data_IF_570828739456
#
_entry.id   IF_570828739456
#
_cell.length_a   1.000
_cell.length_b   1.000
_cell.length_c   1.000
_cell.angle_alpha   90.00
_cell.angle_beta   90.00
_cell.angle_gamma   90.00
#
_symmetry.space_group_name_H-M   'P 1'
#
loop_
_entity.id
_entity.type
_entity.pdbx_description
1 polymer ?
#
# COMPACT_ATOMS: atom_id res chain seq x y z
N UNK A 1 -7.18 -24.90 -19.79
CA UNK A 1 -6.79 -25.17 -18.66
C UNK A 1 -5.33 -24.18 -18.79
N UNK A 2 -5.74 -22.38 -18.00
CA UNK A 2 -4.70 -21.27 -18.27
C UNK A 2 -5.01 -20.87 -16.41
N UNK A 3 -4.00 -21.46 -15.68
CA UNK A 3 -3.71 -21.36 -14.24
C UNK A 3 -2.99 -22.56 -13.58
N UNK A 4 -3.00 -23.98 -13.93
CA UNK A 4 -1.91 -24.37 -13.66
C UNK A 4 -0.76 -24.59 -13.93
N UNK A 5 0.14 -24.86 -13.60
CA UNK A 5 1.86 -24.58 -14.02
C UNK A 5 1.93 -26.06 -14.26
N UNK A 6 1.70 -27.38 -14.74
CA UNK A 6 1.79 -28.20 -15.10
C UNK A 6 3.49 -28.60 -14.70
N UNK A 7 4.67 -28.09 -15.14
CA UNK A 7 5.44 -28.29 -14.90
C UNK A 7 6.17 -28.47 -12.91
N UNK A 8 5.22 -27.32 -12.39
CA UNK A 8 5.63 -27.56 -10.82
C UNK A 8 4.45 -27.94 -10.12
N UNK A 9 3.68 -28.83 -10.70
CA UNK A 9 2.52 -29.55 -10.38
C UNK A 9 2.89 -31.18 -10.27
N UNK A 10 2.59 -32.02 -9.31
CA UNK A 10 2.49 -33.65 -9.05
C UNK A 10 1.64 -34.02 -8.83
N UNK A 11 0.81 -35.28 -9.17
CA UNK A 11 -0.23 -36.12 -9.20
C UNK A 11 -1.03 -37.29 -10.09
N UNK A 12 -1.72 -37.79 -9.45
CA UNK A 12 -2.78 -38.86 -10.37
C UNK A 12 -3.53 -38.58 -10.30
N UNK A 13 -4.04 -38.59 -11.39
CA UNK A 13 -5.61 -38.22 -11.10
C UNK A 13 -6.12 -39.48 -11.95
N UNK A 14 -7.02 -40.28 -11.00
CA UNK A 14 -7.76 -41.35 -11.47
C UNK A 14 -9.47 -41.43 -11.10
N UNK A 15 -10.07 -41.73 -12.20
CA UNK A 15 -11.21 -41.45 -12.34
C UNK A 15 -11.71 -42.94 -13.24
N UNK A 16 -13.41 -42.56 -12.80
CA UNK A 16 -14.34 -43.53 -13.63
C UNK A 16 -15.85 -43.25 -14.31
N UNK A 17 -16.02 -42.90 -15.49
CA UNK A 17 -17.16 -42.54 -15.67
C UNK A 17 -18.05 -43.48 -16.65
N UNK A 18 -19.13 -43.10 -16.40
CA UNK A 18 -20.48 -44.10 -16.85
C UNK A 18 -21.15 -43.29 -17.49
N UNK A 19 -21.68 -44.14 -18.66
CA UNK A 19 -23.49 -43.88 -19.01
C UNK A 19 -23.91 -44.65 -18.94
N UNK A 20 -25.02 -44.72 -18.63
CA UNK A 20 -26.03 -45.76 -18.34
C UNK A 20 -27.68 -45.00 -19.46
N UNK A 21 -28.23 -45.54 -19.90
CA UNK A 21 -29.51 -45.29 -20.47
C UNK A 21 -29.82 -45.70 -21.70
N UNK A 22 -31.63 -45.46 -22.28
CA UNK A 22 -31.98 -46.06 -23.27
C UNK A 22 -31.81 -44.79 -24.27
N UNK A 23 -32.94 -44.82 -26.03
CA UNK A 23 -32.15 -44.31 -26.75
C UNK A 23 -33.02 -43.01 -26.26
N UNK A 24 -33.90 -43.04 -25.09
CA UNK A 24 -34.42 -41.31 -25.00
C UNK A 24 -34.15 -41.12 -23.53
N UNK A 25 -33.22 -41.48 -22.85
CA UNK A 25 -32.62 -41.03 -22.03
C UNK A 25 -31.43 -41.82 -21.50
N UNK A 26 -30.36 -40.55 -21.80
CA UNK A 26 -29.11 -41.12 -21.47
C UNK A 26 -28.67 -40.58 -19.62
N UNK A 27 -28.32 -41.48 -18.37
CA UNK A 27 -27.68 -40.92 -17.93
C UNK A 27 -26.47 -40.73 -17.43
N UNK A 28 -25.92 -39.79 -16.98
CA UNK A 28 -24.32 -39.13 -17.17
C UNK A 28 -23.96 -39.68 -15.67
N UNK A 29 -22.56 -40.17 -15.47
CA UNK A 29 -21.94 -40.60 -14.06
C UNK A 29 -20.72 -40.87 -13.93
N UNK A 30 -19.97 -39.94 -13.23
CA UNK A 30 -18.21 -40.06 -13.44
C UNK A 30 -17.76 -39.85 -11.42
N UNK A 31 -16.75 -40.02 -11.57
CA UNK A 31 -15.87 -39.50 -10.09
C UNK A 31 -14.72 -39.69 -10.72
N UNK A 32 -13.56 -38.68 -10.21
CA UNK A 32 -12.64 -38.36 -10.01
C UNK A 32 -11.72 -38.15 -9.07
N UNK A 33 -11.01 -38.56 -8.50
CA UNK A 33 -9.88 -38.35 -7.85
C UNK A 33 -8.81 -37.41 -8.02
N UNK A 34 -7.75 -36.68 -7.25
CA UNK A 34 -6.34 -36.25 -7.24
C UNK A 34 -5.82 -36.47 -6.51
N UNK A 35 -4.60 -37.20 -6.41
CA UNK A 35 -3.92 -37.67 -5.19
C UNK A 35 -2.79 -37.87 -5.82
N UNK A 36 -1.69 -37.55 -4.94
CA UNK A 36 0.16 -37.46 -4.85
C UNK A 36 0.10 -39.28 -5.65
N UNK A 37 1.49 -39.04 -6.16
CA UNK A 37 1.88 -40.61 -6.89
C UNK A 37 2.16 -41.41 -6.04
N UNK A 38 2.12 -41.22 -4.92
CA UNK A 38 2.38 -42.29 -3.84
C UNK A 38 1.57 -42.41 -3.14
N UNK A 39 0.18 -42.22 -3.63
CA UNK A 39 -1.24 -42.22 -2.71
C UNK A 39 -1.62 -41.12 -1.89
N UNK A 40 -0.38 -40.36 -1.17
CA UNK A 40 -0.66 -39.02 -0.95
C UNK A 40 -1.28 -38.02 -1.03
N UNK A 41 -1.28 -37.04 -0.77
CA UNK A 41 -1.87 -35.78 -1.30
C UNK A 41 -0.63 -35.29 -2.29
N UNK A 42 -0.91 -34.61 -3.36
CA UNK A 42 -0.83 -34.22 -4.30
C UNK A 42 -0.12 -32.87 -4.17
N UNK A 43 0.67 -32.13 -5.44
CA UNK A 43 0.94 -30.66 -5.48
C UNK A 43 0.48 -29.98 -6.68
N UNK A 44 -0.19 -29.24 -6.27
CA UNK A 44 -0.98 -28.07 -7.82
C UNK A 44 0.01 -26.78 -7.28
N UNK A 45 0.70 -26.31 -8.50
CA UNK A 45 1.05 -24.88 -8.51
C UNK A 45 0.47 -24.49 -9.41
N UNK A 46 -0.39 -23.23 -9.07
CA UNK A 46 -0.97 -22.00 -9.65
C UNK A 46 -0.01 -21.14 -10.65
N UNK A 47 -0.46 -21.16 -11.94
CA UNK A 47 0.49 -20.59 -12.91
C UNK A 47 0.64 -18.59 -12.61
N UNK A 48 1.79 -18.23 -13.05
CA UNK A 48 2.08 -16.86 -12.69
C UNK A 48 1.90 -16.42 -11.38
N UNK A 49 1.68 -17.69 -10.07
CA UNK A 49 2.59 -17.21 -8.94
C UNK A 49 3.09 -18.03 -7.95
N UNK A 50 4.03 -17.84 -6.82
CA UNK A 50 4.94 -18.71 -6.46
C UNK A 50 4.19 -19.40 -5.44
N UNK A 51 3.14 -19.19 -5.26
CA UNK A 51 2.48 -20.22 -4.54
C UNK A 51 2.07 -21.90 -5.12
N UNK A 52 2.26 -22.52 -4.37
CA UNK A 52 1.68 -24.24 -4.59
C UNK A 52 1.15 -24.78 -3.23
N UNK A 53 -0.18 -25.39 -4.17
CA UNK A 53 -0.62 -26.02 -2.99
C UNK A 53 0.17 -27.50 -2.89
N UNK A 54 0.23 -27.82 -1.39
CA UNK A 54 1.08 -28.96 -1.22
C UNK A 54 -0.41 -29.90 -0.58
N UNK A 55 0.16 -31.22 -0.48
CA UNK A 55 -1.04 -32.30 -0.05
C UNK A 55 -2.47 -32.36 -0.46
N UNK A 56 -2.52 -31.61 -2.30
CA UNK A 56 -3.96 -31.17 -2.55
C UNK A 56 -4.46 -32.66 -2.58
N UNK A 57 -5.66 -33.00 -1.73
CA UNK A 57 -6.88 -33.79 -2.26
C UNK A 57 -8.36 -33.14 -3.13
N UNK A 58 -8.33 -33.79 -3.98
CA UNK A 58 -9.79 -33.72 -4.74
C UNK A 58 -10.56 -34.38 -5.04
N UNK A 59 -12.25 -34.01 -4.86
CA UNK A 59 -12.70 -35.48 -5.29
C UNK A 59 -13.81 -34.36 -6.18
N UNK A 60 -14.34 -35.01 -7.49
CA UNK A 60 -14.83 -34.56 -8.62
C UNK A 60 -16.37 -35.88 -8.37
N UNK A 61 -17.80 -35.77 -8.15
CA UNK A 61 -18.86 -36.50 -8.56
C UNK A 61 -19.62 -35.52 -9.52
N UNK A 62 -19.65 -36.19 -10.45
CA UNK A 62 -20.58 -36.44 -11.60
C UNK A 62 -21.67 -37.32 -11.51
N UNK A 63 -22.88 -36.13 -11.32
CA UNK A 63 -24.67 -36.96 -11.30
C UNK A 63 -25.04 -36.12 -12.56
N UNK A 64 -26.71 -37.01 -12.59
CA UNK A 64 -27.63 -36.95 -13.74
C UNK A 64 -27.36 -35.06 -14.01
N UNK A 65 -27.30 -34.07 -12.79
CA UNK A 65 -27.88 -33.15 -12.62
C UNK A 65 -26.55 -31.90 -12.57
N UNK A 66 -25.47 -32.28 -11.61
CA UNK A 66 -24.62 -31.81 -10.52
C UNK A 66 -22.89 -31.87 -10.87
N UNK A 67 -22.24 -30.93 -10.68
CA UNK A 67 -21.08 -31.53 -10.36
C UNK A 67 -20.73 -31.23 -9.38
N UNK A 68 -20.18 -32.31 -7.88
CA UNK A 68 -19.69 -31.68 -6.32
C UNK A 68 -18.48 -31.66 -6.97
N UNK A 69 -17.97 -30.64 -5.93
CA UNK A 69 -16.18 -30.85 -6.00
C UNK A 69 -16.00 -30.38 -4.58
N UNK A 70 -14.73 -31.58 -3.93
CA UNK A 70 -14.57 -31.30 -2.72
C UNK A 70 -13.47 -31.71 -2.32
N UNK A 71 -12.40 -30.72 -2.32
CA UNK A 71 -11.29 -30.59 -1.56
C UNK A 71 -10.48 -30.00 -0.88
N UNK A 72 -9.25 -30.29 -0.60
CA UNK A 72 -8.47 -29.10 0.48
C UNK A 72 -7.09 -29.59 0.13
N UNK A 73 -6.08 -28.30 0.35
CA UNK A 73 -4.63 -28.66 0.54
C UNK A 73 -4.46 -27.42 1.60
N UNK A 74 -2.85 -27.77 1.63
CA UNK A 74 -1.89 -26.91 2.41
C UNK A 74 -1.30 -25.68 1.62
N UNK A 75 -1.12 -24.90 1.59
CA UNK A 75 -0.45 -23.72 1.01
C UNK A 75 0.84 -23.76 1.45
N UNK A 76 1.91 -23.60 0.05
CA UNK A 76 3.20 -23.69 0.38
C UNK A 76 4.05 -22.76 1.04
N UNK A 77 3.69 -21.61 1.56
CA UNK A 77 4.06 -20.93 2.51
C UNK A 77 2.92 -21.07 4.30
N UNK A 78 2.57 -21.88 4.41
CA UNK A 78 1.71 -22.44 5.30
C UNK A 78 0.10 -21.96 5.12
N UNK A 79 -0.77 -22.68 6.37
CA UNK A 79 -2.40 -22.79 6.24
C UNK A 79 -2.54 -23.57 5.24
N UNK A 80 -4.36 -23.74 5.56
CA UNK A 80 -4.82 -24.34 4.34
C UNK A 80 -6.47 -23.37 3.92
N UNK A 81 -6.67 -24.62 2.91
CA UNK A 81 -7.40 -24.28 1.73
C UNK A 81 -8.59 -25.37 1.53
N UNK A 82 -9.82 -25.16 1.84
CA UNK A 82 -10.72 -26.44 1.49
C UNK A 82 -11.70 -25.82 0.43
N UNK A 83 -12.36 -26.81 -0.31
CA UNK A 83 -12.95 -26.15 -1.31
C UNK A 83 -14.58 -27.40 -0.99
N UNK A 84 -15.81 -27.32 -1.28
CA UNK A 84 -16.96 -27.68 -1.72
C UNK A 84 -17.76 -26.90 -2.50
N UNK A 85 -17.75 -27.61 -3.46
CA UNK A 85 -18.74 -26.48 -4.70
C UNK A 85 -19.83 -27.39 -5.14
N UNK A 86 -21.01 -26.85 -5.36
CA UNK A 86 -21.90 -27.68 -6.00
C UNK A 86 -22.46 -26.58 -7.57
N UNK A 87 -22.35 -27.68 -8.44
CA UNK A 87 -22.54 -26.48 -9.20
C UNK A 87 -23.73 -27.71 -10.23
N UNK A 88 -24.70 -26.84 -10.17
CA UNK A 88 -26.05 -27.75 -10.99
C UNK A 88 -25.85 -27.24 -12.73
N UNK A 89 -26.05 -28.28 -13.34
CA UNK A 89 -25.59 -28.59 -14.72
C UNK A 89 -26.75 -29.02 -15.71
N UNK A 90 -28.03 -29.03 -15.15
CA UNK A 90 -29.37 -29.31 -15.51
C UNK A 90 -29.62 -29.00 -16.93
N UNK A 91 -29.48 -27.66 -17.32
CA UNK A 91 -29.51 -26.39 -18.03
C UNK A 91 -28.72 -26.75 -19.29
N UNK A 92 -27.50 -27.58 -18.72
CA UNK A 92 -26.00 -28.03 -19.16
C UNK A 92 -26.71 -28.82 -20.14
N UNK A 93 -27.14 -29.75 -19.65
CA UNK A 93 -27.15 -31.01 -19.91
C UNK A 93 -28.32 -32.02 -20.60
N UNK A 94 -29.36 -30.35 -20.83
CA UNK A 94 -30.30 -30.82 -21.50
C UNK A 94 -30.48 -30.02 -22.46
N UNK A 95 -29.23 -28.90 -22.82
CA UNK A 95 -29.46 -28.19 -23.75
C UNK A 95 -28.03 -28.72 -24.97
N UNK A 96 -27.79 -27.90 -25.90
CA UNK A 96 -26.53 -27.77 -26.92
C UNK A 96 -24.85 -27.55 -25.74
N UNK A 97 -24.23 -28.11 -25.57
CA UNK A 97 -22.85 -28.17 -24.93
C UNK A 97 -21.88 -26.82 -25.02
N UNK A 98 -22.41 -25.69 -25.06
CA UNK A 98 -22.26 -24.47 -25.37
C UNK A 98 -21.85 -23.63 -24.34
N UNK A 99 -20.59 -22.61 -24.63
CA UNK A 99 -19.89 -21.71 -23.43
C UNK A 99 -21.22 -21.17 -22.72
N UNK A 100 -22.35 -21.01 -23.57
CA UNK A 100 -23.45 -20.24 -23.06
C UNK A 100 -24.36 -20.35 -22.05
N UNK A 101 -24.49 -22.15 -22.65
CA UNK A 101 -25.05 -22.71 -21.46
C UNK A 101 -24.53 -23.22 -20.24
N UNK A 102 -23.19 -23.15 -19.98
CA UNK A 102 -22.57 -23.39 -19.02
C UNK A 102 -22.27 -21.96 -18.19
N UNK A 103 -22.24 -21.13 -18.75
CA UNK A 103 -22.36 -19.72 -18.23
C UNK A 103 -23.71 -19.43 -17.44
N UNK A 104 -24.93 -20.43 -17.82
CA UNK A 104 -26.54 -20.36 -17.07
C UNK A 104 -25.88 -21.40 -16.26
N UNK A 105 -24.86 -22.59 -15.71
CA UNK A 105 -25.05 -23.28 -14.82
C UNK A 105 -24.85 -22.37 -13.14
N UNK A 106 -25.17 -23.07 -12.57
CA UNK A 106 -25.54 -22.26 -10.96
C UNK A 106 -24.50 -23.41 -10.08
N UNK A 107 -24.20 -22.37 -8.86
CA UNK A 107 -23.74 -22.68 -7.65
C UNK A 107 -24.73 -22.84 -6.80
N UNK A 108 -24.73 -23.87 -6.28
CA UNK A 108 -25.88 -24.09 -5.06
C UNK A 108 -25.41 -24.56 -3.63
N UNK A 109 -24.60 -23.76 -3.12
CA UNK A 109 -23.63 -23.92 -2.13
C UNK A 109 -22.17 -24.34 -2.12
N UNK A 110 -21.64 -23.47 -2.88
CA UNK A 110 -19.95 -23.66 -3.37
C UNK A 110 -19.22 -22.63 -2.05
N UNK A 111 -18.80 -23.26 -1.30
CA UNK A 111 -17.79 -22.67 -0.02
C UNK A 111 -16.24 -22.49 -0.34
N UNK A 112 -15.61 -21.72 0.24
CA UNK A 112 -14.24 -21.73 -0.17
C UNK A 112 -13.78 -21.13 1.08
N UNK A 113 -13.45 -22.12 2.42
CA UNK A 113 -12.25 -21.96 3.48
C UNK A 113 -11.08 -21.83 3.58
N UNK A 114 -10.66 -21.06 4.09
CA UNK A 114 -9.05 -20.46 4.28
C UNK A 114 -8.92 -20.31 6.08
N UNK A 115 -8.03 -21.01 6.07
CA UNK A 115 -7.64 -21.27 8.20
C UNK A 115 -5.82 -21.14 7.46
N UNK A 116 -5.49 -19.34 8.09
CA UNK A 116 -4.34 -18.74 8.39
C UNK A 116 -3.59 -19.21 6.87
N UNK A 117 -4.53 -19.15 6.02
CA UNK A 117 -3.64 -19.24 4.16
C UNK A 117 -2.82 -18.28 4.21
N UNK A 118 -1.59 -18.73 3.91
CA UNK A 118 -0.06 -17.79 4.03
C UNK A 118 0.37 -17.05 2.09
N UNK A 119 0.30 -16.22 1.96
CA UNK A 119 0.02 -16.05 0.56
C UNK A 119 1.54 -15.12 0.51
N UNK A 120 2.09 -14.59 -0.58
CA UNK A 120 2.88 -13.54 -0.90
C UNK A 120 2.53 -13.71 -2.80
N UNK A 121 2.42 -12.59 -2.75
CA UNK A 121 2.26 -12.88 -4.63
C UNK A 121 2.20 -10.90 -5.13
N UNK A 122 2.85 -10.79 -5.76
CA UNK A 122 3.30 -9.48 -7.00
C UNK A 122 2.04 -8.99 -7.51
N UNK A 123 1.04 -7.93 -7.10
CA UNK A 123 -0.11 -7.31 -7.28
C UNK A 123 0.31 -7.10 -9.21
N UNK A 124 -0.55 -7.36 -9.82
CA UNK A 124 -0.35 -7.18 -11.65
C UNK A 124 -1.37 -6.87 -11.88
N UNK A 125 -1.79 -5.63 -12.52
CA UNK A 125 -2.44 -5.19 -13.26
C UNK A 125 -2.16 -4.72 -14.34
N UNK A 126 -3.39 -5.18 -15.54
CA UNK A 126 -3.60 -5.62 -16.78
C UNK A 126 -3.59 -4.01 -17.33
N UNK A 127 -2.91 -3.70 -18.23
CA UNK A 127 -2.63 -2.57 -19.06
C UNK A 127 -3.72 -2.26 -20.51
N UNK A 128 -4.34 -2.30 -20.13
CA UNK A 128 -5.96 -2.49 -21.38
C UNK A 128 -4.99 -1.20 -22.62
N UNK A 129 -4.04 -0.21 -22.50
CA UNK A 129 -3.30 0.55 -22.88
C UNK A 129 -2.40 -0.24 -23.96
N UNK A 130 -1.62 -1.37 -23.17
CA UNK A 130 -0.57 -1.40 -23.49
C UNK A 130 -0.30 -1.81 -25.23
N UNK A 131 0.19 -1.05 -26.00
CA UNK A 131 1.01 -1.22 -27.69
C UNK A 131 2.17 -2.57 -27.60
N UNK A 132 2.35 -2.77 -28.74
CA UNK A 132 2.94 -3.31 -29.09
C UNK A 132 4.40 -3.65 -28.86
N UNK A 133 5.30 -4.56 -27.83
CA UNK A 133 6.35 -3.70 -27.63
C UNK A 133 6.10 -3.70 -25.86
N UNK A 134 5.25 -2.92 -25.59
CA UNK A 134 4.61 -2.41 -24.03
C UNK A 134 4.94 -3.73 -23.20
N UNK A 135 5.09 -3.50 -21.98
CA UNK A 135 4.48 -4.69 -21.25
C UNK A 135 3.10 -4.34 -20.79
N UNK A 136 2.09 -5.52 -20.91
CA UNK A 136 0.66 -5.97 -21.16
C UNK A 136 0.61 -5.89 -19.66
N UNK A 137 1.73 -5.84 -18.14
CA UNK A 137 1.11 -5.44 -16.35
C UNK A 137 1.88 -4.62 -16.27
N UNK A 138 0.92 -3.95 -15.08
CA UNK A 138 1.87 -3.05 -14.49
C UNK A 138 2.06 -4.11 -13.23
N UNK A 139 3.23 -4.16 -12.93
CA UNK A 139 3.76 -5.11 -11.44
C UNK A 139 4.19 -4.53 -10.28
N UNK A 140 3.35 -4.66 -8.86
CA UNK A 140 4.63 -4.31 -8.08
C UNK A 140 5.79 -4.62 -8.01
N UNK A 141 6.72 -3.90 -7.34
CA UNK A 141 7.86 -3.54 -6.97
C UNK A 141 8.41 -4.63 -6.12
N UNK A 142 7.30 -5.44 -5.09
CA UNK A 142 7.21 -6.29 -4.04
C UNK A 142 6.03 -6.89 -3.92
N UNK A 143 6.16 -8.43 -3.73
CA UNK A 143 4.92 -9.32 -3.31
C UNK A 143 4.26 -8.89 -1.96
N UNK A 144 3.11 -8.73 -2.33
CA UNK A 144 2.03 -8.58 -1.13
C UNK A 144 2.23 -9.68 -0.48
N UNK A 145 1.88 -9.83 1.08
CA UNK A 145 2.07 -10.46 1.75
C UNK A 145 1.06 -10.42 2.93
N UNK A 146 0.53 -12.13 3.42
CA UNK A 146 -0.11 -12.29 4.51
C UNK A 146 -0.30 -13.83 4.46
N UNK A 147 -1.42 -14.06 5.72
CA UNK A 147 -2.37 -14.89 5.74
C UNK A 147 -3.67 -14.30 5.64
N UNK A 148 -4.71 -15.45 5.80
CA UNK A 148 -5.87 -15.14 4.88
C UNK A 148 -6.96 -16.53 5.96
N UNK A 149 -7.77 -15.80 6.89
CA UNK A 149 -8.59 -16.56 7.37
C UNK A 149 -10.33 -15.93 7.02
N UNK A 150 -10.89 -17.40 6.62
CA UNK A 150 -12.70 -16.73 6.55
C UNK A 150 -13.19 -18.45 5.54
N UNK A 151 -14.01 -17.23 4.98
CA UNK A 151 -15.28 -18.54 4.09
C UNK A 151 -15.92 -17.53 2.86
N UNK A 152 -15.51 -17.67 1.60
CA UNK A 152 -15.83 -17.23 0.60
C UNK A 152 -17.42 -18.02 0.17
N UNK A 153 -18.30 -17.61 0.35
CA UNK A 153 -19.80 -18.57 -0.95
C UNK A 153 -20.28 -18.16 -1.96
N UNK A 154 -20.19 -18.95 -3.07
CA UNK A 154 -20.57 -18.60 -4.65
C UNK A 154 -21.71 -19.15 -4.62
N UNK A 155 -22.55 -18.69 -5.06
CA UNK A 155 -23.92 -18.94 -5.47
C UNK A 155 -24.70 -17.84 -6.82
N UNK A 156 -25.67 -18.44 -7.56
CA UNK A 156 -25.74 -17.76 -8.72
C UNK A 156 -25.81 -18.87 -9.92
N UNK A 157 -25.82 -17.82 -11.13
CA UNK A 157 -24.65 -18.21 -12.51
C UNK A 157 -23.07 -18.31 -12.55
N UNK A 158 -22.39 -19.27 -13.32
CA UNK A 158 -21.33 -19.05 -13.98
C UNK A 158 -20.67 -17.83 -14.29
N UNK A 159 -21.66 -17.13 -15.12
CA UNK A 159 -22.10 -15.96 -15.84
C UNK A 159 -21.87 -14.66 -14.92
N UNK A 160 -22.32 -14.96 -13.76
CA UNK A 160 -23.07 -13.83 -12.73
C UNK A 160 -22.88 -14.27 -11.19
N UNK A 161 -21.79 -14.58 -10.82
CA UNK A 161 -21.73 -15.59 -9.55
C UNK A 161 -21.72 -14.45 -7.85
N UNK A 162 -22.80 -14.91 -7.25
CA UNK A 162 -22.71 -14.33 -6.26
C UNK A 162 -21.77 -14.08 -5.04
N UNK A 163 -21.20 -13.55 -4.49
CA UNK A 163 -19.94 -13.63 -3.80
C UNK A 163 -20.08 -13.34 -2.49
N UNK A 164 -20.49 -14.00 -1.51
CA UNK A 164 -21.15 -13.80 -0.18
C UNK A 164 -19.55 -14.08 0.99
N UNK A 165 -19.43 -14.18 2.44
CA UNK A 165 -19.29 -13.95 3.06
C UNK A 165 -18.16 -12.83 3.35
N UNK A 166 -16.63 -13.81 4.10
CA UNK A 166 -15.27 -12.80 4.00
C UNK A 166 -14.46 -13.22 4.73
N UNK A 167 -13.55 -12.79 4.88
CA UNK A 167 -11.73 -12.90 5.10
C UNK A 167 -11.07 -11.58 5.80
N UNK A 168 -10.70 -12.41 6.57
CA UNK A 168 -10.02 -11.19 8.15
C UNK A 168 -7.98 -12.11 7.70
N UNK A 169 -7.78 -10.93 6.70
CA UNK A 169 -6.04 -10.99 7.30
C UNK A 169 -5.25 -10.32 8.43
N UNK A 170 -3.94 -10.91 8.02
CA UNK A 170 -3.21 -11.04 9.62
C UNK A 170 -2.09 -10.50 8.82
N UNK A 171 -1.51 -9.57 9.58
CA UNK A 171 0.40 -9.30 9.23
C UNK A 171 0.20 -8.98 7.71
N UNK A 172 -1.01 -8.10 6.99
CA UNK A 172 -0.71 -7.73 5.64
C UNK A 172 0.13 -7.15 5.62
N UNK A 173 1.04 -7.13 3.68
CA UNK A 173 1.78 -6.35 3.89
C UNK A 173 1.38 -6.25 2.31
N UNK A 174 0.52 -5.02 2.06
CA UNK A 174 0.51 -4.65 0.36
C UNK A 174 1.66 -3.48 0.08
N UNK A 175 1.43 -4.01 -1.13
CA UNK A 175 2.36 -3.42 -1.64
C UNK A 175 1.75 -2.84 -3.07
N UNK A 176 1.22 -1.50 -3.40
CA UNK A 176 0.77 -1.23 -4.71
C UNK A 176 2.00 -0.73 -5.81
N UNK A 177 1.65 -1.22 -6.89
CA UNK A 177 2.15 -0.57 -8.06
C UNK A 177 2.52 0.85 -7.91
N UNK A 178 3.72 1.28 -8.56
CA UNK A 178 4.05 3.02 -8.33
C UNK A 178 2.94 3.59 -9.29
N UNK A 179 2.39 2.60 -10.64
CA UNK A 179 1.71 3.38 -11.30
C UNK A 179 0.43 2.58 -11.34
N UNK A 180 -0.87 3.05 -11.78
CA UNK A 180 -1.94 2.45 -12.00
C UNK A 180 -2.40 2.51 -13.78
N UNK A 181 -2.91 1.65 -14.48
CA UNK A 181 -3.41 2.32 -15.71
C UNK A 181 -4.23 2.89 -15.56
N UNK A 182 -4.22 3.55 -16.53
CA UNK A 182 -5.34 4.24 -17.49
C UNK A 182 -6.87 3.83 -17.76
N UNK A 183 -7.83 4.16 -17.05
CA UNK A 183 -9.38 3.01 -16.95
C UNK A 183 -9.53 3.05 -18.23
N UNK A 184 -9.43 1.42 -18.79
CA UNK A 184 -10.00 1.09 -20.32
C UNK A 184 -11.79 1.45 -19.95
N UNK A 185 -11.95 1.24 -21.57
CA UNK A 185 -13.33 1.54 -21.26
C UNK A 185 -13.94 0.30 -20.84
N UNK A 186 -15.60 0.05 -20.10
CA UNK A 186 -16.19 -1.03 -19.74
C UNK A 186 -16.53 -1.56 -21.51
N UNK A 187 -15.48 -2.78 -21.36
CA UNK A 187 -16.06 -3.69 -21.87
C UNK A 187 -17.06 -5.08 -20.96
N UNK A 188 -17.89 -5.39 -22.26
CA UNK A 188 -18.73 -6.48 -21.52
C UNK A 188 -17.94 -7.40 -20.99
N UNK A 189 -17.84 -8.13 -19.91
CA UNK A 189 -17.13 -9.06 -18.50
C UNK A 189 -17.85 -10.49 -19.38
N UNK A 190 -17.19 -11.57 -19.52
CA UNK A 190 -17.39 -12.84 -20.15
C UNK A 190 -18.16 -13.01 -18.43
N UNK A 191 -17.48 -12.75 -17.31
CA UNK A 191 -17.62 -13.35 -16.38
C UNK A 191 -18.26 -11.79 -15.24
N UNK A 192 -19.76 -11.60 -14.76
CA UNK A 192 -19.67 -10.06 -14.15
C UNK A 192 -20.15 -10.74 -12.86
N UNK A 193 -19.03 -11.24 -11.74
CA UNK A 193 -19.49 -11.36 -10.23
C UNK A 193 -20.32 -9.93 -9.48
N UNK A 194 -20.99 -10.32 -8.67
CA UNK A 194 -22.30 -9.46 -8.08
C UNK A 194 -21.30 -9.78 -6.09
N UNK A 195 -20.95 -8.61 -5.60
CA UNK A 195 -20.63 -8.83 -4.02
C UNK A 195 -21.97 -8.18 -3.45
N UNK A 196 -22.01 -9.44 -2.63
CA UNK A 196 -23.66 -8.88 -1.68
C UNK A 196 -22.95 -9.32 -0.38
N UNK A 197 -22.78 -8.14 0.26
CA UNK A 197 -21.72 -7.38 1.50
C UNK A 197 -20.66 -8.26 1.81
N UNK A 198 -19.56 -8.63 0.77
CA UNK A 198 -18.31 -9.41 0.95
C UNK A 198 -17.73 -8.17 1.92
N UNK A 199 -17.24 -8.83 2.86
CA UNK A 199 -16.14 -8.54 4.01
C UNK A 199 -14.46 -8.94 4.04
N UNK A 200 -13.93 -8.18 4.15
CA UNK A 200 -12.75 -7.65 3.84
C UNK A 200 -11.90 -7.49 5.38
N UNK A 201 -11.32 -7.90 5.95
CA UNK A 201 -11.22 -7.31 7.02
C UNK A 201 -9.24 -7.33 7.08
N UNK A 202 -8.65 -6.08 7.42
CA UNK A 202 -6.90 -6.20 7.84
C UNK A 202 -7.29 -6.05 9.15
N UNK A 203 -6.54 -6.90 9.93
CA UNK A 203 -5.88 -7.01 11.26
C UNK A 203 -4.95 -5.47 11.69
N UNK A 204 -4.84 -5.38 12.94
CA UNK A 204 -3.93 -4.91 13.58
C UNK A 204 -2.12 -5.18 13.35
N UNK A 205 -1.55 -4.53 13.42
CA UNK A 205 -0.27 -4.79 12.15
C UNK A 205 -0.35 -4.86 10.90
N UNK A 206 -1.06 -4.52 10.09
CA UNK A 206 -1.21 -4.70 8.45
C UNK A 206 -0.98 -3.57 8.27
N UNK A 207 0.20 -3.61 7.15
CA UNK A 207 0.72 -2.29 6.27
C UNK A 207 0.28 -1.95 5.10
N UNK A 208 0.67 -1.00 4.83
CA UNK A 208 0.47 -0.29 3.07
C UNK A 208 1.57 0.33 2.95
N UNK A 209 2.11 -0.09 1.62
CA UNK A 209 3.44 0.77 1.24
C UNK A 209 3.07 1.19 -0.32
N UNK A 210 3.35 2.42 -0.60
CA UNK A 210 2.70 2.71 -1.63
C UNK A 210 4.18 3.85 -1.73
N UNK A 211 4.80 3.67 -3.30
CA UNK A 211 6.03 4.60 -3.30
C UNK A 211 6.34 5.77 -2.30
N UNK A 212 5.50 6.81 -1.75
CA UNK A 212 6.34 8.05 -0.47
C UNK A 212 5.74 7.24 0.93
N UNK A 213 4.39 6.52 1.09
CA UNK A 213 3.68 6.52 1.59
C UNK A 213 4.24 5.18 2.31
N UNK A 214 4.08 4.90 3.68
CA UNK A 214 4.34 3.38 4.19
C UNK A 214 3.44 3.58 5.72
N UNK A 215 2.30 2.88 5.56
CA UNK A 215 1.26 3.00 6.74
C UNK A 215 1.02 1.75 7.20
N UNK A 216 0.57 1.90 8.55
CA UNK A 216 0.48 0.60 9.72
C UNK A 216 -1.15 1.03 9.72
N UNK A 217 -2.29 0.14 8.87
CA UNK A 217 -3.74 0.82 8.86
C UNK A 217 -4.33 -0.54 9.52
N UNK A 218 -5.71 -0.97 9.99
CA UNK A 218 -6.13 -2.23 10.14
C UNK A 218 -7.80 -1.41 9.62
N UNK A 219 -8.39 -2.33 9.34
CA UNK A 219 -10.18 -1.91 9.39
C UNK A 219 -10.62 -3.06 8.28
N UNK A 220 -12.46 -2.56 7.52
CA UNK A 220 -12.71 -3.60 7.11
C UNK A 220 -13.49 -2.99 6.00
N UNK A 221 -13.43 -3.51 4.79
CA UNK A 221 -13.63 -3.23 3.72
C UNK A 221 -14.95 -3.96 3.25
N UNK A 222 -16.10 -3.38 2.92
CA UNK A 222 -17.13 -3.98 2.12
C UNK A 222 -17.45 -3.68 0.99
N UNK A 223 -17.17 -4.71 0.10
CA UNK A 223 -17.65 -4.78 -1.10
C UNK A 223 -19.25 -4.94 -1.84
N UNK A 224 -20.37 -4.58 -2.86
CA UNK A 224 -20.91 -4.24 -3.18
C UNK A 224 -21.35 -4.28 -4.15
N UNK A 225 -22.54 -4.38 -5.44
CA UNK A 225 -22.75 -4.57 -6.33
C UNK A 225 -22.13 -5.49 -7.77
N UNK A 226 -22.36 -5.29 -8.77
CA UNK A 226 -21.53 -6.40 -9.73
C UNK A 226 -19.93 -5.98 -10.09
N UNK A 227 -19.43 -6.19 -10.53
CA UNK A 227 -18.02 -5.96 -10.53
C UNK A 227 -17.64 -4.67 -11.90
N UNK A 228 -18.73 -4.92 -12.73
CA UNK A 228 -18.88 -3.75 -13.80
C UNK A 228 -19.39 -2.20 -13.08
N UNK A 229 -20.23 -2.60 -11.80
CA UNK A 229 -20.70 -1.74 -10.81
C UNK A 229 -20.01 -1.48 -9.90
N UNK A 230 -18.94 -2.19 -9.38
CA UNK A 230 -18.97 -2.35 -8.21
C UNK A 230 -18.37 -0.82 -7.02
N UNK A 231 -19.53 -1.64 -6.12
CA UNK A 231 -19.37 -0.42 -4.87
C UNK A 231 -18.45 -0.89 -3.74
N UNK A 232 -17.47 0.00 -3.18
CA UNK A 232 -16.75 -0.32 -2.20
C UNK A 232 -16.76 0.73 -0.97
N UNK A 233 -16.94 0.43 0.24
CA UNK A 233 -16.47 0.71 1.18
C UNK A 233 -15.51 0.53 2.22
N UNK A 234 -14.66 1.36 2.44
CA UNK A 234 -13.14 0.61 3.17
C UNK A 234 -12.75 1.88 4.43
N UNK A 235 -13.36 1.90 5.73
CA UNK A 235 -13.20 2.59 6.58
C UNK A 235 -11.95 2.04 6.84
N UNK A 236 -10.81 2.75 7.26
CA UNK A 236 -9.44 2.05 8.01
C UNK A 236 -9.02 3.11 9.11
N UNK A 237 -8.71 2.67 9.89
CA UNK A 237 -7.86 3.48 10.95
C UNK A 237 -6.41 3.47 10.78
N UNK A 238 -5.39 4.40 10.71
CA UNK A 238 -4.09 4.64 11.05
C UNK A 238 -3.44 4.54 12.37
N UNK A 239 -2.90 3.41 12.21
CA UNK A 239 -2.07 3.22 13.34
C UNK A 239 -1.01 4.63 13.57
N UNK A 240 -0.04 3.83 12.43
CA UNK A 240 0.98 4.94 12.68
C UNK A 240 1.73 4.93 11.52
N UNK A 241 2.68 5.82 10.80
CA UNK A 241 3.31 5.72 9.40
C UNK A 241 4.21 6.69 9.21
N UNK A 242 4.64 6.75 8.05
CA UNK A 242 5.48 7.98 6.85
C UNK A 242 5.69 8.18 5.91
N UNK A 243 5.21 9.61 5.68
CA UNK A 243 5.41 9.85 4.07
C UNK A 243 6.97 10.90 3.75
N UNK A 244 7.45 10.59 2.95
CA UNK A 244 8.50 10.62 2.53
C UNK A 244 8.50 12.04 1.81
N UNK A 245 8.62 12.87 1.67
CA UNK A 245 8.53 14.09 0.36
C UNK A 245 9.57 14.38 -0.01
N UNK A 246 9.65 15.43 -0.53
CA UNK A 246 11.91 15.49 -1.88
C UNK A 246 12.24 16.14 -0.55
N UNK A 247 12.06 16.66 0.17
CA UNK A 247 12.67 17.65 1.34
C UNK A 247 12.64 17.57 2.98
N UNK A 248 11.63 16.35 3.37
CA UNK A 248 11.36 16.33 4.32
C UNK A 248 10.44 14.76 4.64
N UNK A 249 10.64 14.13 5.93
CA UNK A 249 9.84 12.84 6.52
C UNK A 249 8.79 13.23 6.94
N UNK A 250 7.55 13.22 6.95
CA UNK A 250 6.49 13.16 8.10
C UNK A 250 6.16 11.43 8.33
N UNK A 251 6.37 11.80 10.49
CA UNK A 251 5.76 10.64 11.00
C UNK A 251 4.18 10.63 10.81
N UNK A 252 3.32 9.81 10.65
CA UNK A 252 1.95 10.03 10.38
C UNK A 252 1.83 9.00 11.90
N UNK A 253 0.62 9.50 12.61
CA UNK A 253 -0.01 9.15 14.21
C UNK A 253 -1.01 8.79 13.67
N UNK A 254 -2.14 8.22 14.38
CA UNK A 254 -3.46 7.55 14.88
C UNK A 254 -4.22 8.69 14.11
N UNK A 255 -4.82 8.11 12.93
CA UNK A 255 -5.70 9.13 12.08
C UNK A 255 -6.53 8.08 11.30
N UNK A 256 -7.66 8.64 10.09
CA UNK A 256 -8.82 7.45 9.34
C UNK A 256 -8.83 8.01 7.74
N UNK A 257 -8.93 7.19 7.26
CA UNK A 257 -9.01 7.21 6.13
C UNK A 257 -10.29 6.02 5.56
N UNK A 258 -11.08 7.26 5.07
CA UNK A 258 -12.10 6.48 4.34
C UNK A 258 -12.68 5.99 3.10
N UNK A 259 -12.46 5.39 2.25
CA UNK A 259 -12.44 5.10 0.79
C UNK A 259 -13.96 4.67 0.60
N UNK A 260 -14.35 5.49 -0.86
CA UNK A 260 -15.67 5.24 -0.99
C UNK A 260 -15.77 5.08 -2.36
N UNK A 261 -16.47 4.01 -3.36
CA UNK A 261 -16.41 4.14 -4.89
C UNK A 261 -17.68 3.67 -4.80
N UNK A 262 -18.52 4.08 -5.53
CA UNK A 262 -20.18 3.50 -5.81
C UNK A 262 -20.15 4.05 -7.79
N UNK A 263 -21.45 3.50 -8.17
CA UNK A 263 -21.93 3.21 -9.77
C UNK A 263 -22.11 4.25 -9.15
N UNK A 264 -21.83 5.53 -10.98
CA UNK A 264 -22.40 6.83 -11.16
C UNK A 264 -22.41 7.81 -10.17
N UNK A 265 -21.64 7.31 -8.87
CA UNK A 265 -20.72 8.58 -8.21
C UNK A 265 -18.72 8.65 -8.06
N UNK A 266 -18.68 9.44 -8.14
CA UNK A 266 -17.19 10.04 -7.71
C UNK A 266 -16.31 9.27 -6.79
N UNK A 267 -15.27 8.32 -7.23
CA UNK A 267 -14.77 8.00 -5.72
C UNK A 267 -14.36 9.11 -5.03
N UNK A 268 -14.33 8.50 -3.73
CA UNK A 268 -14.35 9.93 -2.81
C UNK A 268 -12.89 8.83 -1.46
N UNK A 269 -11.70 9.48 -1.69
CA UNK A 269 -11.04 8.94 -0.55
C UNK A 269 -10.72 10.07 0.60
N UNK A 270 -11.56 9.68 1.66
CA UNK A 270 -11.82 11.08 2.74
C UNK A 270 -10.82 10.46 3.90
N UNK A 271 -9.81 11.83 4.14
CA UNK A 271 -8.90 11.29 5.01
C UNK A 271 -8.87 12.63 6.26
N UNK A 272 -8.19 11.69 7.27
CA UNK A 272 -8.17 12.69 8.69
C UNK A 272 -6.89 12.53 9.34
N UNK A 273 -5.56 12.75 9.29
CA UNK A 273 -4.39 12.31 9.55
C UNK A 273 -3.47 13.24 10.56
N UNK A 274 -3.12 12.99 11.34
CA UNK A 274 -1.99 13.70 12.14
C UNK A 274 -0.76 13.30 12.34
N UNK A 275 0.06 14.20 12.41
CA UNK A 275 1.56 13.52 12.26
C UNK A 275 2.63 14.75 12.62
N UNK A 276 3.96 14.38 12.44
CA UNK A 276 4.91 15.36 12.72
C UNK A 276 6.14 15.19 11.75
N UNK A 277 6.52 16.48 11.44
CA UNK A 277 8.09 16.64 11.24
C UNK A 277 9.03 17.38 11.34
N UNK A 278 9.91 17.62 11.66
CA UNK A 278 11.20 18.22 12.04
C UNK A 278 11.77 19.19 10.44
N UNK A 279 11.63 20.25 10.65
CA UNK A 279 12.32 21.51 9.74
C UNK A 279 12.81 22.48 10.03
N UNK A 280 14.25 22.72 9.27
CA UNK A 280 15.43 23.52 9.59
C UNK A 280 14.61 24.89 8.60
N UNK A 281 14.42 25.93 9.59
CA UNK A 281 14.14 27.31 8.73
C UNK A 281 15.38 28.81 8.99
N UNK A 282 15.54 30.01 8.33
CA UNK A 282 16.32 30.91 8.23
C UNK A 282 15.47 31.69 9.01
N UNK A 283 16.13 32.16 10.10
CA UNK A 283 15.70 33.51 10.80
C UNK A 283 15.36 34.77 9.99
N UNK A 284 14.34 35.64 10.33
CA UNK A 284 15.22 37.18 10.26
C UNK A 284 16.25 37.64 10.96
N UNK A 285 17.17 37.44 10.99
CA UNK A 285 18.35 37.85 11.19
C UNK A 285 19.93 37.02 10.70
N UNK A 286 19.59 35.56 10.10
CA UNK A 286 20.54 35.05 9.57
C UNK A 286 20.64 33.32 10.62
N UNK A 287 20.19 33.16 11.15
CA UNK A 287 20.86 32.44 12.13
C UNK A 287 19.49 31.20 11.30
N UNK A 288 19.90 29.73 11.07
CA UNK A 288 19.00 28.75 11.25
C UNK A 288 18.51 28.06 12.17
N UNK A 289 17.16 28.21 12.15
CA UNK A 289 16.22 26.98 13.65
C UNK A 289 15.56 26.06 13.38
N UNK A 290 16.02 25.17 13.88
CA UNK A 290 14.94 23.59 13.86
C UNK A 290 13.83 23.95 14.51
N UNK A 291 12.29 23.59 13.52
CA UNK A 291 11.07 23.38 14.47
C UNK A 291 10.44 21.95 14.12
N UNK A 292 9.68 21.76 15.16
CA UNK A 292 8.97 20.39 15.12
C UNK A 292 7.80 21.07 14.57
N UNK A 293 7.13 20.61 13.33
CA UNK A 293 5.88 20.81 13.03
C UNK A 293 5.24 20.15 13.59
N UNK A 294 3.91 19.77 14.00
CA UNK A 294 2.47 19.10 13.88
C UNK A 294 1.60 19.72 12.75
N UNK A 295 1.57 18.82 11.94
CA UNK A 295 0.41 18.82 10.88
C UNK A 295 -0.83 18.51 11.21
N UNK A 296 -2.04 18.40 10.27
CA UNK A 296 -3.15 17.69 10.31
C UNK A 296 -3.54 18.20 8.91
N UNK A 297 -4.38 17.08 8.56
CA UNK A 297 -4.42 16.98 7.09
C UNK A 297 -5.75 16.25 6.58
N UNK A 298 -6.82 17.01 6.64
CA UNK A 298 -8.07 16.87 6.19
C UNK A 298 -8.72 16.96 5.08
N UNK A 299 -9.30 16.00 4.54
CA UNK A 299 -9.91 16.10 2.64
C UNK A 299 -10.48 15.24 2.32
N UNK A 300 -10.92 15.34 0.86
CA UNK A 300 -11.30 14.20 0.09
C UNK A 300 -9.56 14.05 -0.98
N UNK A 301 -8.73 12.74 -1.12
CA UNK A 301 -7.32 13.15 -1.67
C UNK A 301 -8.00 12.97 -3.33
N UNK A 302 -8.84 12.33 -3.41
CA UNK A 302 -9.64 12.27 -5.10
C UNK A 302 -9.81 14.05 -5.31
N UNK A 303 -9.93 15.01 -4.35
CA UNK A 303 -10.20 16.36 -5.22
C UNK A 303 -8.94 17.18 -4.95
N UNK A 304 -8.29 17.74 -5.42
CA UNK A 304 -6.86 18.34 -5.52
C UNK A 304 -7.46 19.56 -5.11
N UNK A 305 -8.38 20.48 -4.73
CA UNK A 305 -8.72 21.44 -4.14
C UNK A 305 -9.66 21.31 -2.73
N UNK A 306 -9.87 19.88 -2.57
CA UNK A 306 -10.32 19.85 -1.29
C UNK A 306 -9.53 19.14 0.21
N UNK A 307 -8.55 19.00 -0.10
CA UNK A 307 -7.54 18.78 0.63
C UNK A 307 -7.20 20.25 1.85
N UNK A 308 -6.98 19.71 3.15
CA UNK A 308 -6.60 20.96 3.50
C UNK A 308 -5.58 20.61 4.89
N UNK A 309 -4.06 21.27 4.84
CA UNK A 309 -3.57 20.93 6.31
C UNK A 309 -3.31 22.25 6.92
N UNK A 310 -3.71 21.57 8.21
CA UNK A 310 -3.29 22.90 9.47
C UNK A 310 -2.13 22.27 9.97
N UNK A 311 -1.41 23.32 10.28
CA UNK A 311 -0.43 23.00 11.48
C UNK A 311 0.25 24.19 12.46
N UNK A 312 0.68 23.79 13.35
CA UNK A 312 1.26 24.54 14.15
C UNK A 312 3.13 24.09 14.60
N UNK A 313 3.49 25.04 15.00
CA UNK A 313 5.50 25.09 15.07
C UNK A 313 5.53 25.00 16.63
N UNK A 314 6.83 24.19 16.56
CA UNK A 314 7.37 24.53 18.16
C UNK A 314 9.09 24.55 18.11
N UNK A 315 9.70 25.38 17.82
CA UNK A 315 9.07 26.78 18.55
C UNK A 315 7.46 27.55 18.06
N UNK A 316 6.89 28.13 18.56
CA UNK A 316 5.54 28.94 17.73
C UNK A 316 5.54 29.80 17.47
N UNK A 317 6.39 30.36 16.67
CA UNK A 317 6.94 31.74 16.19
C UNK A 317 6.29 31.64 14.53
N UNK A 318 6.54 30.32 13.52
CA UNK A 318 5.84 29.96 12.24
C UNK A 318 4.56 30.05 12.02
N UNK A 319 4.25 31.63 11.24
CA UNK A 319 2.83 31.68 10.78
C UNK A 319 2.16 30.09 10.04
N UNK A 320 1.49 29.75 9.81
CA UNK A 320 0.45 29.27 8.77
C UNK A 320 1.13 29.12 7.45
N UNK A 321 1.01 30.42 6.89
CA UNK A 321 1.76 30.45 5.78
C UNK A 321 3.08 29.99 5.48
N UNK A 322 4.01 30.49 6.40
CA UNK A 322 5.37 29.72 6.70
C UNK A 322 5.63 28.52 6.65
N UNK A 323 4.38 28.15 7.57
CA UNK A 323 4.65 26.31 7.66
C UNK A 323 4.63 25.51 6.37
N UNK A 324 3.03 26.37 5.28
CA UNK A 324 2.57 25.70 4.45
C UNK A 324 3.58 25.83 3.26
N UNK A 325 4.14 27.20 3.17
CA UNK A 325 5.56 27.35 2.37
C UNK A 325 6.86 26.14 2.71
N UNK A 326 7.05 26.33 3.98
CA UNK A 326 8.54 24.86 4.13
C UNK A 326 7.81 23.54 3.96
N UNK A 327 6.74 23.22 4.03
CA UNK A 327 6.11 22.10 3.50
C UNK A 327 6.05 22.09 2.35
N UNK A 328 5.64 22.82 1.20
CA UNK A 328 5.80 23.26 0.35
C UNK A 328 3.88 22.52 -0.10
N UNK A 329 3.24 23.15 0.65
CA UNK A 329 1.86 22.16 0.33
C UNK A 329 1.29 21.89 -0.93
N UNK A 330 1.72 22.01 -1.94
CA UNK A 330 1.28 21.99 -3.23
C UNK A 330 2.28 20.63 -3.45
N UNK A 331 3.67 20.43 -3.50
CA UNK A 331 4.70 19.12 -3.49
C UNK A 331 3.91 18.43 -2.56
N UNK A 332 3.57 18.34 -0.99
CA UNK A 332 2.99 17.62 -0.20
C UNK A 332 1.77 17.05 -0.91
N UNK A 333 0.78 17.86 -1.28
CA UNK A 333 -0.75 16.98 -1.74
C UNK A 333 0.18 16.65 -3.13
N UNK A 334 0.63 16.72 -4.34
CA UNK A 334 0.86 16.07 -5.34
C UNK A 334 1.56 14.78 -4.59
N UNK A 335 2.04 14.93 -3.70
CA UNK A 335 3.16 13.70 -2.95
C UNK A 335 2.06 12.56 -2.73
N UNK A 336 1.12 12.91 -1.77
CA UNK A 336 0.18 12.39 -1.44
C UNK A 336 -1.15 11.79 -2.50
N UNK A 337 -1.22 12.53 -3.50
CA UNK A 337 -2.17 12.52 -4.48
C UNK A 337 -1.45 11.37 -5.49
N UNK A 338 -0.45 12.08 -5.51
CA UNK A 338 0.76 10.78 -6.79
C UNK A 338 1.49 9.62 -6.01
N UNK A 339 1.04 9.39 -4.78
CA UNK A 339 0.88 8.14 -3.83
C UNK A 339 0.00 7.14 -4.07
N UNK A 340 -1.89 7.95 -4.09
CA UNK A 340 -2.76 7.40 -4.07
C UNK A 340 -3.15 6.79 -5.60
N UNK A 341 -2.85 7.43 -6.50
CA UNK A 341 -3.12 7.44 -7.84
C UNK A 341 -2.06 7.20 -8.54
N UNK A 342 -0.70 6.93 -8.84
CA UNK A 342 0.22 6.36 -9.16
C UNK A 342 -0.14 6.63 -10.71
N UNK A 343 0.54 7.96 -10.94
CA UNK A 343 0.46 8.87 -12.43
C UNK A 343 1.49 9.43 -12.82
N UNK A 344 2.58 8.51 -13.49
CA UNK A 344 3.36 9.61 -14.60
C UNK A 344 2.51 10.90 -15.18
N UNK A 345 3.06 11.87 -14.25
CA UNK A 345 3.22 13.02 -15.05
C UNK A 345 4.20 13.52 -16.19
N UNK A 346 3.98 13.24 -17.55
CA UNK A 346 4.36 13.37 -18.25
C UNK A 346 4.65 15.24 -18.62
N UNK A 347 4.90 15.87 -17.36
CA UNK A 347 4.89 17.03 -17.23
C UNK A 347 5.81 17.74 -15.96
N UNK A 348 6.56 16.71 -16.15
CA UNK A 348 7.86 17.32 -14.95
C UNK A 348 9.06 17.81 -15.91
N UNK A 349 8.72 17.73 -17.19
CA UNK A 349 9.32 18.35 -18.12
C UNK A 349 9.08 20.06 -17.98
N UNK A 350 10.01 20.88 -16.88
CA UNK A 350 9.41 22.41 -17.08
C UNK A 350 10.29 23.20 -15.74
N UNK A 351 10.86 22.57 -14.62
CA UNK A 351 11.75 23.34 -14.32
C UNK A 351 12.76 22.49 -13.26
N UNK A 352 13.48 21.86 -13.90
CA UNK A 352 14.40 20.83 -14.12
C UNK A 352 16.31 21.63 -13.78
N UNK A 353 16.36 22.72 -14.38
CA UNK A 353 17.50 22.94 -14.48
C UNK A 353 17.87 24.45 -13.15
N UNK A 354 17.09 24.10 -12.14
CA UNK A 354 17.53 25.06 -11.20
C UNK A 354 17.45 23.94 -10.01
N UNK A 355 17.38 22.79 -9.76
CA UNK A 355 16.68 22.04 -8.55
C UNK A 355 17.89 20.64 -8.82
N UNK A 356 18.75 20.58 -9.87
CA UNK A 356 19.25 19.28 -9.67
C UNK A 356 20.94 18.75 -9.24
N UNK A 357 20.75 19.66 -7.69
CA UNK A 357 21.33 18.91 -6.66
C UNK A 357 21.12 18.05 -5.52
N UNK A 358 19.69 17.86 -5.13
CA UNK A 358 19.76 17.34 -3.92
C UNK A 358 19.48 15.52 -4.15
N UNK A 359 18.69 15.62 -5.46
CA UNK A 359 18.43 13.84 -6.06
C UNK A 359 19.12 13.10 -6.25
N UNK A 360 20.63 13.45 -6.51
CA UNK A 360 21.82 12.68 -7.26
C UNK A 360 22.22 12.14 -5.41
N UNK A 361 22.04 13.01 -4.17
CA UNK A 361 22.34 13.06 -3.03
C UNK A 361 21.33 11.95 -2.38
N UNK A 362 20.73 12.04 -2.55
CA UNK A 362 19.60 11.27 -1.50
C UNK A 362 20.09 9.15 -0.82
N UNK A 363 20.14 8.96 -1.62
CA UNK A 363 20.49 7.37 -1.51
C UNK A 363 21.45 7.30 -0.46
N UNK A 364 22.55 7.93 -0.69
CA UNK A 364 24.14 8.09 0.29
C UNK A 364 24.07 8.85 1.79
N UNK A 365 22.83 9.98 2.14
CA UNK A 365 22.19 10.35 3.07
C UNK A 365 21.46 10.05 3.96
N UNK A 366 20.91 8.49 3.37
CA UNK A 366 19.54 8.09 3.90
C UNK A 366 20.34 6.79 4.66
N UNK A 367 21.61 6.60 3.84
CA UNK A 367 22.24 5.47 4.38
C UNK A 367 23.31 5.77 5.23
N UNK A 368 23.67 6.64 5.48
CA UNK A 368 24.68 7.14 6.24
C UNK A 368 24.03 7.92 7.54
N UNK A 369 23.04 8.48 7.23
CA UNK A 369 21.85 8.68 8.62
C UNK A 369 21.56 7.67 9.53
N UNK A 370 21.03 6.47 8.61
CA UNK A 370 21.11 5.25 9.17
C UNK A 370 22.15 4.73 9.99
N UNK A 371 23.00 4.59 9.45
CA UNK A 371 24.57 3.79 9.79
C UNK A 371 24.97 4.95 11.26
N UNK A 372 24.72 6.01 11.35
CA UNK A 372 24.85 7.05 12.03
C UNK A 372 23.68 7.66 12.96
N UNK A 373 22.02 6.46 13.36
CA UNK A 373 21.67 6.78 13.59
C UNK A 373 20.90 8.07 14.42
N UNK A 374 21.20 9.12 13.16
CA UNK A 374 20.62 10.43 13.18
C UNK A 374 19.10 10.48 12.92
N UNK A 375 18.40 11.75 13.45
CA UNK A 375 17.36 11.75 13.03
C UNK A 375 16.60 12.54 11.85
N UNK A 376 18.02 13.34 11.51
CA UNK A 376 18.20 13.88 10.30
C UNK A 376 19.06 14.22 9.40
N UNK A 377 19.53 14.16 8.11
CA UNK A 377 20.58 14.31 7.19
C UNK A 377 19.88 15.28 6.22
N UNK A 378 20.53 16.55 6.05
CA UNK A 378 19.86 17.25 4.76
C UNK A 378 21.12 17.72 3.92
N UNK A 379 20.72 17.97 2.96
CA UNK A 379 21.70 18.97 2.07
C UNK A 379 21.38 20.21 1.39
N UNK A 380 22.02 21.73 2.10
CA UNK A 380 20.94 22.48 1.47
C UNK A 380 22.52 23.29 0.42
N UNK A 381 21.56 23.94 -0.50
CA UNK A 381 22.46 25.18 -1.21
C UNK A 381 22.07 26.41 -0.99
N UNK A 382 22.73 27.36 -0.55
CA UNK A 382 22.94 28.37 0.02
C UNK A 382 23.84 29.22 -1.44
N UNK A 383 23.41 30.42 -2.52
CA UNK A 383 23.91 31.26 -2.93
C UNK A 383 25.39 31.93 -2.12
N UNK A 384 25.06 31.87 -1.26
CA UNK A 384 26.12 32.86 0.04
C UNK A 384 27.13 31.91 0.91
N UNK A 385 26.44 30.33 0.53
CA UNK A 385 27.46 29.68 1.64
C UNK A 385 27.61 28.70 0.82
N UNK A 386 27.12 28.34 -0.50
CA UNK A 386 27.59 27.01 -1.08
C UNK A 386 26.74 26.08 -0.45
N UNK A 387 26.78 24.60 -0.85
CA UNK A 387 26.53 23.18 -0.57
C UNK A 387 27.05 23.21 1.27
N UNK A 388 25.86 22.79 1.69
CA UNK A 388 25.98 22.29 3.59
C UNK A 388 25.50 21.17 3.60
N UNK A 389 25.97 20.11 4.03
CA UNK A 389 25.49 19.05 4.44
C UNK A 389 25.01 19.63 6.10
N UNK A 390 24.01 19.05 6.53
CA UNK A 390 23.34 19.33 7.85
C UNK A 390 22.83 18.32 8.64
N UNK A 391 23.33 17.35 9.42
CA UNK A 391 22.78 16.08 10.63
C UNK A 391 22.14 16.58 11.59
N UNK A 392 21.10 15.83 12.22
CA UNK A 392 20.78 16.30 13.78
C UNK A 392 20.17 14.67 14.65
N UNK A 393 20.06 14.88 15.88
CA UNK A 393 19.95 14.03 17.00
C UNK A 393 19.01 14.41 18.03
N UNK A 394 17.93 14.35 17.90
CA UNK A 394 17.52 14.28 19.91
C UNK A 394 17.97 13.17 20.29
N UNK A 395 18.64 13.17 21.76
CA UNK A 395 19.36 12.40 22.75
C UNK A 395 18.33 11.68 23.79
N UNK A 396 17.48 13.02 23.66
CA UNK A 396 16.13 12.77 25.00
C UNK A 396 15.57 14.58 25.03
N UNK A 397 14.44 14.37 25.49
CA UNK A 397 13.27 15.03 25.12
C UNK A 397 13.96 16.74 25.51
N UNK A 398 14.10 17.10 24.56
CA UNK A 398 14.23 19.03 24.64
C UNK A 398 16.21 19.02 24.69
N UNK A 399 16.94 17.96 24.42
CA UNK A 399 17.95 18.20 24.09
C UNK A 399 18.67 17.19 22.76
N UNK A 400 19.03 18.76 21.81
CA UNK A 400 19.49 18.22 20.76
C UNK A 400 20.63 18.35 20.28
N UNK A 401 21.27 17.20 19.52
CA UNK A 401 22.90 17.51 18.92
C UNK A 401 22.85 17.56 17.41
N UNK A 402 23.07 18.96 17.07
CA UNK A 402 22.88 18.72 15.39
C UNK A 402 24.72 19.27 14.88
N UNK A 403 24.93 19.12 13.64
CA UNK A 403 26.51 18.89 13.04
C UNK A 403 26.13 19.49 11.62
N UNK A 404 26.65 20.43 11.25
CA UNK A 404 26.69 20.95 9.75
C UNK A 404 27.55 21.10 9.58
N UNK A 405 28.27 21.13 8.47
CA UNK A 405 29.32 21.40 7.52
C UNK A 405 29.08 22.03 5.77
N UNK A 406 30.00 23.18 5.30
CA UNK A 406 30.17 23.98 4.33
C UNK A 406 31.04 22.32 3.32
N UNK A 407 30.00 22.68 2.16
CA UNK A 407 30.57 21.16 1.50
C UNK A 407 31.35 21.88 -0.09
N UNK A 408 30.96 22.76 -0.09
CA UNK A 408 31.56 23.42 -1.35
C UNK A 408 32.60 24.83 -0.91
N UNK A 409 33.56 25.07 -0.91
CA UNK A 409 34.14 26.36 -0.20
C UNK A 409 34.10 27.70 -1.73
N UNK A 410 33.28 28.45 -0.74
CA UNK A 410 33.31 30.02 -1.81
C UNK A 410 33.60 30.85 -1.41
N UNK A 411 34.54 31.32 -2.11
CA UNK A 411 35.70 32.49 -2.14
C UNK A 411 36.93 31.74 -1.53
N UNK A 412 37.60 32.48 -0.45
CA UNK A 412 38.44 32.60 -0.14
C UNK A 412 38.37 31.93 1.65
N UNK A 413 37.00 32.16 2.06
CA UNK A 413 36.96 31.56 3.72
C UNK A 413 36.93 30.10 3.94
N UNK A 414 37.54 29.88 5.05
CA UNK A 414 37.47 28.60 5.29
C UNK A 414 36.31 27.80 5.59
N UNK A 415 36.14 26.58 4.68
CA UNK A 415 34.74 25.75 4.96
C UNK A 415 34.01 25.31 6.56
N UNK A 416 33.30 26.31 6.58
CA UNK A 416 32.21 26.52 7.69
C UNK A 416 31.71 25.15 8.37
N UNK A 417 31.72 25.37 9.69
CA UNK A 417 31.42 24.06 10.48
C UNK A 417 30.90 24.49 11.50
N UNK A 418 29.66 23.47 11.95
CA UNK A 418 28.56 24.12 13.27
C UNK A 418 28.33 22.56 14.05
N UNK A 419 29.09 22.79 15.10
CA UNK A 419 28.56 21.51 16.14
C UNK A 419 28.01 22.21 17.09
N UNK A 420 26.77 21.75 17.63
CA UNK A 420 25.67 22.46 18.29
C UNK A 420 24.93 21.60 19.23
N UNK A 421 25.56 21.89 20.11
CA UNK A 421 24.34 20.77 21.67
C UNK A 421 23.11 22.03 22.09
N UNK A 422 22.07 21.70 21.76
CA UNK A 422 21.00 22.84 22.02
C UNK A 422 20.16 22.26 22.94
N UNK A 423 20.21 22.67 24.30
CA UNK A 423 18.78 22.41 25.26
C UNK A 423 17.69 22.90 25.46
N UNK A 424 16.77 22.58 25.46
CA UNK A 424 15.50 23.09 25.49
C UNK A 424 14.75 22.95 26.71
N UNK A 425 14.60 23.14 28.45
CA UNK A 425 13.68 23.06 29.24
C UNK A 425 11.93 22.67 29.13
N UNK A 426 11.85 21.24 29.97
CA UNK A 426 10.31 20.92 29.37
C UNK A 426 10.15 21.52 31.17
N UNK A 427 9.33 23.08 30.13
CA UNK A 427 8.64 23.66 31.65
C UNK A 427 7.12 24.15 31.07
N UNK A 428 6.22 23.95 31.96
CA UNK A 428 5.03 24.92 32.13
C UNK A 428 5.02 26.12 31.69
N UNK A 429 6.47 26.94 32.39
CA UNK A 429 6.44 28.22 31.93
C UNK A 429 6.87 28.81 30.89
N UNK A 430 5.74 29.68 30.24
CA UNK A 430 5.73 30.21 28.94
C UNK A 430 7.50 30.80 28.62
N UNK A 431 8.15 31.81 29.55
CA UNK A 431 9.41 31.99 29.20
C UNK A 431 10.75 31.02 29.07
N UNK A 432 10.60 30.20 30.26
CA UNK A 432 11.51 28.91 29.97
C UNK A 432 11.14 28.06 29.04
N UNK A 433 10.32 27.99 28.70
CA UNK A 433 9.69 27.02 27.33
C UNK A 433 9.76 27.60 26.23
N UNK A 434 10.51 28.84 26.38
CA UNK A 434 10.90 29.14 25.04
C UNK A 434 12.22 29.96 24.54
N UNK A 435 12.85 29.34 25.80
CA UNK A 435 14.06 29.89 26.40
C UNK A 435 15.34 28.07 25.78
N UNK A 436 16.57 28.49 25.30
CA UNK A 436 17.02 28.00 24.29
C UNK A 436 18.51 28.06 25.19
N UNK A 437 18.92 26.89 25.51
CA UNK A 437 20.25 26.84 25.87
C UNK A 437 21.61 26.48 24.37
N UNK A 438 22.54 27.17 23.91
CA UNK A 438 22.82 26.59 22.99
C UNK A 438 24.63 26.88 23.43
N UNK A 439 25.04 25.63 23.09
CA UNK A 439 26.69 25.23 23.19
C UNK A 439 26.97 24.53 21.56
N UNK A 440 27.82 25.58 21.24
CA UNK A 440 28.53 25.41 19.87
C UNK A 440 30.08 25.50 19.64
N UNK A 441 30.69 25.45 18.50
CA UNK A 441 31.80 24.79 18.17
C UNK A 441 31.73 25.46 16.73
N UNK A 442 32.46 25.96 16.41
CA UNK A 442 32.70 26.49 14.44
C UNK A 442 33.98 26.87 14.19
N UNK A 443 34.36 26.85 13.01
CA UNK A 443 35.20 26.90 12.35
C UNK A 443 36.45 28.10 12.89
N UNK A 444 35.67 29.09 13.49
CA UNK A 444 36.26 29.95 13.89
C UNK A 444 36.32 30.21 15.83
N UNK A 445 35.33 29.55 16.18
CA UNK A 445 35.36 29.89 17.55
C UNK A 445 35.23 27.83 18.27
N UNK A 446 35.94 27.75 18.86
CA UNK A 446 36.04 26.72 20.12
C UNK A 446 34.89 26.34 20.65
N UNK A 447 34.12 27.43 21.58
CA UNK A 447 33.11 27.45 21.75
C UNK A 447 32.34 28.54 22.07
N UNK A 448 30.73 28.73 21.62
CA UNK A 448 30.16 29.68 21.81
C UNK A 448 28.59 28.76 22.41
N UNK A 449 28.49 29.87 23.55
CA UNK A 449 27.23 29.57 24.53
C UNK A 449 26.71 30.82 24.19
N UNK A 450 25.23 30.68 23.98
CA UNK A 450 24.28 31.26 23.95
C UNK A 450 23.08 31.13 24.67
N UNK A 451 21.89 31.91 24.46
CA UNK A 451 20.62 31.87 25.38
C UNK A 451 19.44 32.71 24.30
N UNK A 452 18.85 31.65 23.69
CA UNK A 452 18.11 32.46 22.46
C UNK A 452 16.89 32.43 23.19
N UNK A 453 16.15 33.29 23.21
CA UNK A 453 15.04 33.38 23.65
C UNK A 453 13.62 34.28 22.41
N UNK A 454 12.65 33.32 22.30
CA UNK A 454 11.78 33.92 21.26
C UNK A 454 10.30 34.16 21.78
N UNK A 455 9.51 35.45 21.54
CA UNK A 455 8.95 35.94 21.88
C UNK A 455 7.74 36.55 20.68
N UNK A 456 6.39 36.35 20.51
CA UNK A 456 5.62 36.42 19.56
C UNK A 456 5.31 38.37 19.64
N UNK A 457 4.83 39.21 18.81
CA UNK A 457 4.08 40.14 19.47
C UNK A 457 3.24 40.24 18.18
#
# INVERSE_FOLDING_TARGET
>A
MTGVNLERSEGVVSGRFGVAGDRDGFKLSGSASFLGSDGGGGRLAIDGTDLALQNAKMTVELTESAVKVSGSADGSLGGTIAVVADLNLQKFLQGDFTLDALMDASFDGTSLKFDRFAFAEKIRLANPAARAGEPAFFEATSPTTGTLSGEVRLAGSVGEPVIQGGLTGQNLNVTLPPAFPEGGGSGELAINPRFDNFRLEALPGSQLNVSLVNMRLNGATVLNGSLSALEIRAPFTVESGSLTLPSSRVNLEEGTVLVTSGFGGEARAEIDLSGWTVVTARRSGGEYQTYRLNLQVQGNLLNPEGVRINGTSDPPDLSIEEIRAIVGQRDFIESLIGSALGTDRSQLTGSIFSLAIPTLTQGWTTSLARALDLDYLALDYNPFDGAIARGGREMSRGLYLEASRQITQQGNDPLKFELRLSYRPPSRDPFLSRARFNISTTETLPWKVGVTWTTRF
#
